data_IF_821688085982
#
_entry.id   IF_821688085982
#
_cell.length_a   1.000
_cell.length_b   1.000
_cell.length_c   1.000
_cell.angle_alpha   90.00
_cell.angle_beta   90.00
_cell.angle_gamma   90.00
#
_symmetry.space_group_name_H-M   'P 1'
#
loop_
_entity.id
_entity.type
_entity.pdbx_description
1 polymer ?
#
# COMPACT_ATOMS: atom_id res chain seq x y z
N UNK A 1 -7.50 20.75 12.66
CA UNK A 1 -6.60 20.32 11.85
C UNK A 1 -7.40 18.92 11.39
N UNK A 2 -8.37 18.22 10.79
CA UNK A 2 -9.09 17.33 10.73
C UNK A 2 -7.90 16.43 9.66
N UNK A 3 -6.87 17.04 9.21
CA UNK A 3 -5.99 16.05 8.08
C UNK A 3 -4.47 15.24 8.73
N UNK A 4 -4.40 15.63 9.37
CA UNK A 4 -2.99 14.66 10.26
C UNK A 4 -3.41 13.73 11.34
N UNK A 5 -2.53 12.58 10.70
CA UNK A 5 -3.00 11.67 12.07
C UNK A 5 -2.20 11.83 13.19
N UNK A 6 -3.12 11.52 14.05
CA UNK A 6 -3.22 11.89 15.95
C UNK A 6 -2.61 10.34 16.44
N UNK A 7 -1.58 10.92 17.10
CA UNK A 7 -0.64 9.92 17.41
C UNK A 7 -1.34 9.32 18.91
N UNK A 8 -2.44 10.20 19.57
CA UNK A 8 -2.94 10.23 20.90
C UNK A 8 -4.28 9.49 20.24
N UNK A 9 -4.74 9.24 19.16
CA UNK A 9 -6.20 9.00 18.87
C UNK A 9 -6.25 7.70 18.31
N UNK A 10 -7.10 6.60 18.96
CA UNK A 10 -7.01 5.13 18.38
C UNK A 10 -7.33 5.43 16.87
N UNK A 11 -7.11 4.00 16.14
CA UNK A 11 -7.05 3.76 14.94
C UNK A 11 -8.52 3.99 14.25
N UNK A 12 -9.67 4.39 15.03
CA UNK A 12 -11.08 3.94 14.34
C UNK A 12 -11.56 5.16 14.78
N UNK A 13 -10.74 6.24 15.53
CA UNK A 13 -10.86 7.44 16.04
C UNK A 13 -10.12 8.64 14.66
N UNK A 14 -9.19 8.10 14.71
CA UNK A 14 -8.51 8.69 13.35
C UNK A 14 -8.89 8.61 11.80
N UNK A 15 -9.31 7.33 11.46
CA UNK A 15 -10.23 6.69 10.39
C UNK A 15 -11.66 7.44 10.29
N UNK A 16 -12.29 7.56 11.46
CA UNK A 16 -13.75 7.78 11.30
C UNK A 16 -14.48 6.56 10.77
N UNK A 17 -14.36 5.46 10.66
CA UNK A 17 -15.02 4.72 10.34
C UNK A 17 -15.54 3.72 11.45
N UNK A 18 -16.28 2.89 11.30
CA UNK A 18 -17.01 2.13 12.19
C UNK A 18 -15.93 0.45 12.07
N UNK A 19 -15.71 -0.25 12.76
CA UNK A 19 -15.34 -1.62 13.03
C UNK A 19 -15.62 -2.47 12.19
N UNK A 20 -17.03 -2.83 11.76
CA UNK A 20 -17.84 -3.28 10.92
C UNK A 20 -17.47 -3.11 9.35
N UNK A 21 -16.74 -1.62 9.13
CA UNK A 21 -16.59 -1.30 7.61
C UNK A 21 -14.94 -1.39 7.80
N UNK A 22 -14.18 -1.46 8.83
CA UNK A 22 -12.96 -2.02 8.65
C UNK A 22 -12.57 -3.34 8.30
N UNK A 23 -13.39 -3.83 8.91
CA UNK A 23 -13.29 -5.82 8.38
C UNK A 23 -13.35 -6.24 7.48
N UNK A 24 -13.89 -5.00 6.38
CA UNK A 24 -14.15 -5.35 4.70
C UNK A 24 -12.78 -5.01 3.73
N UNK A 25 -11.43 -4.67 4.57
CA UNK A 25 -10.57 -4.44 4.23
C UNK A 25 -9.58 -5.35 4.19
N UNK A 26 -9.12 -6.13 3.13
CA UNK A 26 -7.81 -7.26 3.20
C UNK A 26 -6.71 -6.68 3.56
N UNK A 27 -6.57 -5.34 3.36
CA UNK A 27 -5.18 -4.68 3.78
C UNK A 27 -5.07 -3.29 4.04
N UNK A 28 -4.56 -2.73 5.35
CA UNK A 28 -4.97 -1.49 5.53
C UNK A 28 -3.24 -0.83 5.69
N UNK A 29 -3.21 0.33 4.96
CA UNK A 29 -1.50 0.80 5.05
C UNK A 29 -1.86 2.03 5.59
N UNK A 30 -0.94 2.52 6.60
CA UNK A 30 -0.83 4.01 7.10
C UNK A 30 0.48 5.22 6.42
N UNK A 31 0.06 5.36 5.57
CA UNK A 31 0.94 6.59 4.81
C UNK A 31 1.11 7.86 5.57
N UNK A 32 2.08 8.33 6.15
CA UNK A 32 2.74 8.80 6.81
C UNK A 32 3.44 9.77 6.18
N UNK A 33 3.12 11.30 5.78
CA UNK A 33 4.51 12.45 6.07
C UNK A 33 4.64 12.30 7.43
N UNK A 34 6.21 11.82 7.23
CA UNK A 34 7.26 12.50 8.17
C UNK A 34 8.36 13.36 8.00
N UNK A 35 8.53 14.06 8.27
CA UNK A 35 9.38 15.22 7.54
C UNK A 35 10.75 14.37 8.37
N UNK A 36 11.25 14.27 6.54
CA UNK A 36 12.74 13.58 7.04
C UNK A 36 13.70 14.19 6.47
N UNK A 37 14.85 14.64 6.79
CA UNK A 37 15.48 15.98 5.47
C UNK A 37 16.60 14.87 4.34
N UNK A 38 17.06 13.83 4.69
CA UNK A 38 17.73 12.94 3.78
C UNK A 38 17.32 12.29 3.14
N UNK A 39 16.05 11.74 3.53
CA UNK A 39 14.81 11.22 2.67
C UNK A 39 14.17 12.20 1.97
N UNK A 40 13.49 13.30 2.08
CA UNK A 40 13.19 14.86 1.47
C UNK A 40 14.23 14.97 0.21
N UNK A 41 15.33 15.29 0.80
CA UNK A 41 16.31 15.54 -0.04
C UNK A 41 16.64 14.49 -1.21
N UNK A 42 16.18 12.96 -1.15
CA UNK A 42 16.82 11.99 -2.01
C UNK A 42 15.54 12.11 -2.65
N UNK A 43 14.52 12.13 -2.63
CA UNK A 43 13.42 11.97 -3.50
C UNK A 43 13.11 13.70 -3.79
N UNK A 44 13.19 14.91 -3.47
CA UNK A 44 13.24 15.83 -4.67
C UNK A 44 14.01 15.37 -5.77
N UNK A 45 15.79 15.38 -5.30
CA UNK A 45 16.27 14.98 -6.37
C UNK A 45 16.04 13.98 -7.19
N UNK A 46 15.25 12.75 -6.99
CA UNK A 46 14.63 12.20 -7.97
C UNK A 46 13.31 12.32 -8.84
N UNK A 47 12.89 13.33 -8.21
CA UNK A 47 11.60 14.17 -8.90
C UNK A 47 12.18 15.18 -9.64
N UNK A 48 13.32 15.76 -9.43
CA UNK A 48 13.97 16.41 -10.54
C UNK A 48 14.32 15.43 -11.88
N UNK A 49 14.94 15.09 -11.30
CA UNK A 49 15.77 13.91 -12.27
C UNK A 49 14.41 13.27 -13.27
N UNK A 50 13.33 13.07 -12.63
CA UNK A 50 12.34 11.85 -13.58
C UNK A 50 11.54 13.12 -14.54
N UNK A 51 11.58 14.75 -13.90
CA UNK A 51 10.47 15.55 -14.60
C UNK A 51 11.77 16.30 -15.48
N UNK A 52 12.85 16.34 -15.36
CA UNK A 52 14.16 16.42 -16.47
C UNK A 52 14.21 15.35 -17.71
N UNK A 53 14.59 14.41 -16.98
CA UNK A 53 14.55 13.37 -18.04
C UNK A 53 13.66 11.81 -18.49
N UNK A 54 12.49 11.96 -18.09
CA UNK A 54 11.58 10.79 -17.55
C UNK A 54 10.27 10.94 -18.68
N UNK A 55 10.28 12.46 -19.87
CA UNK A 55 8.94 12.54 -20.41
C UNK A 55 9.27 11.80 -21.85
N UNK A 56 10.25 11.09 -21.99
CA UNK A 56 10.44 10.24 -22.92
C UNK A 56 10.03 8.51 -22.72
N UNK A 57 10.18 7.80 -21.13
CA UNK A 57 9.73 6.69 -20.46
C UNK A 57 8.43 6.66 -20.45
N UNK A 58 8.31 8.13 -19.88
CA UNK A 58 6.10 8.45 -19.67
C UNK A 58 5.19 7.86 -20.79
N UNK A 59 5.89 8.80 -21.92
CA UNK A 59 5.25 8.83 -23.15
C UNK A 59 5.12 7.12 -23.36
N UNK A 60 6.22 6.50 -23.58
CA UNK A 60 6.78 5.41 -24.18
C UNK A 60 5.89 4.30 -23.25
N UNK A 61 5.25 4.26 -21.90
CA UNK A 61 4.50 3.55 -21.01
C UNK A 61 2.90 3.66 -21.53
N UNK A 62 2.48 4.59 -21.26
CA UNK A 62 1.48 5.43 -22.37
C UNK A 62 0.70 4.84 -23.27
N UNK A 63 1.71 5.10 -23.96
CA UNK A 63 2.20 4.78 -25.80
C UNK A 63 1.63 3.45 -25.79
N UNK A 64 2.34 2.36 -25.13
CA UNK A 64 2.53 0.95 -25.07
C UNK A 64 1.02 0.28 -24.39
N UNK A 65 0.26 1.30 -23.02
CA UNK A 65 -0.28 0.52 -22.76
C UNK A 65 -1.69 1.00 -23.53
N UNK A 66 -1.71 2.12 -24.43
CA UNK A 66 -2.82 2.55 -25.11
C UNK A 66 -3.19 1.21 -26.20
N UNK A 67 -2.18 1.19 -26.90
CA UNK A 67 -1.45 0.02 -27.76
C UNK A 67 -2.20 -1.23 -27.26
N UNK A 68 -2.13 -1.60 -25.85
CA UNK A 68 -2.58 -2.63 -25.47
C UNK A 68 -3.82 -2.95 -24.95
N UNK A 69 -4.31 -1.53 -24.99
CA UNK A 69 -6.02 -1.34 -24.62
C UNK A 69 -6.49 -1.67 -26.23
N UNK A 70 -5.83 -0.63 -27.13
CA UNK A 70 -6.48 -1.15 -28.21
C UNK A 70 -6.60 -1.96 -29.35
N UNK A 71 -5.61 -2.83 -28.75
CA UNK A 71 -5.86 -4.89 -28.92
C UNK A 71 -6.98 -5.10 -28.44
N UNK A 72 -7.49 -4.72 -27.88
CA UNK A 72 -8.82 -5.74 -27.47
C UNK A 72 -8.61 -7.00 -26.73
N UNK A 73 -7.44 -7.18 -26.06
CA UNK A 73 -7.05 -8.22 -24.73
C UNK A 73 -8.20 -8.29 -23.66
N UNK A 74 -9.08 -8.42 -23.60
CA UNK A 74 -10.21 -8.39 -22.71
C UNK A 74 -9.38 -8.88 -21.30
N UNK A 75 -9.04 -7.71 -20.49
CA UNK A 75 -9.10 -7.94 -19.08
C UNK A 75 -9.50 -9.20 -18.40
N UNK A 76 -9.18 -10.29 -18.23
CA UNK A 76 -9.87 -11.22 -17.49
C UNK A 76 -10.68 -10.69 -16.13
N UNK A 77 -12.09 -10.23 -16.20
CA UNK A 77 -12.65 -10.21 -15.19
C UNK A 77 -12.28 -10.56 -13.48
N UNK A 78 -11.74 -9.63 -12.98
CA UNK A 78 -11.10 -9.81 -11.73
C UNK A 78 -11.98 -10.22 -10.64
N UNK A 79 -13.13 -10.92 -10.42
CA UNK A 79 -13.92 -10.78 -8.95
C UNK A 79 -15.02 -12.43 -9.37
N UNK A 80 -14.02 -13.13 -8.24
CA UNK A 80 -15.02 -14.04 -7.40
C UNK A 80 -14.83 -13.58 -5.83
N UNK A 81 -15.90 -13.49 -5.09
CA UNK A 81 -15.79 -13.34 -4.11
C UNK A 81 -14.93 -14.06 -3.35
N UNK A 82 -13.92 -13.94 -2.90
CA UNK A 82 -12.85 -14.89 -1.51
C UNK A 82 -12.56 -13.76 -0.68
N UNK A 83 -13.27 -14.23 0.92
CA UNK A 83 -13.37 -12.90 2.29
C UNK A 83 -11.71 -13.53 2.19
N UNK A 84 -11.25 -12.11 3.18
CA UNK A 84 -10.38 -11.98 3.46
C UNK A 84 -8.97 -13.19 4.13
N UNK A 85 -7.93 -12.74 3.67
CA UNK A 85 -6.96 -13.51 4.01
C UNK A 85 -6.09 -14.73 2.94
N UNK A 86 -7.31 -14.72 1.83
CA UNK A 86 -6.85 -15.90 0.98
C UNK A 86 -6.63 -15.13 -0.65
N UNK A 87 -7.20 -13.87 -0.70
CA UNK A 87 -7.38 -13.02 -2.13
C UNK A 87 -5.74 -13.17 -2.39
N UNK A 88 -4.72 -12.26 -1.64
CA UNK A 88 -3.79 -12.24 -1.76
C UNK A 88 -2.83 -13.04 -2.34
N UNK A 89 -2.48 -14.16 -1.83
CA UNK A 89 -1.35 -14.98 -2.69
C UNK A 89 -2.02 -15.43 -3.79
N UNK A 90 -3.44 -15.75 -3.80
CA UNK A 90 -4.06 -15.80 -5.48
C UNK A 90 -3.37 -14.96 -6.17
N UNK A 91 -3.91 -13.67 -5.80
CA UNK A 91 -3.78 -12.12 -6.47
C UNK A 91 -2.06 -12.25 -7.35
N UNK A 92 -1.48 -12.46 -6.27
CA UNK A 92 0.08 -12.98 -6.22
C UNK A 92 0.48 -13.54 -7.75
N UNK A 93 -0.07 -14.82 -7.80
CA UNK A 93 0.11 -15.83 -8.98
C UNK A 93 -0.46 -15.57 -10.07
N UNK A 94 -1.58 -14.61 -9.79
CA UNK A 94 -2.23 -14.09 -11.03
C UNK A 94 -1.32 -13.47 -11.30
N UNK A 95 -0.41 -12.49 -10.48
CA UNK A 95 -0.10 -11.41 -10.82
C UNK A 95 1.60 -11.82 -12.21
N UNK A 96 1.76 -13.39 -11.73
CA UNK A 96 2.90 -13.73 -12.22
C UNK A 96 2.58 -15.04 -13.48
N UNK A 97 1.41 -14.75 -14.02
CA UNK A 97 0.95 -15.60 -14.76
C UNK A 97 0.51 -16.96 -14.27
N UNK A 98 0.31 -17.61 -13.68
CA UNK A 98 0.93 -19.00 -12.46
C UNK A 98 -0.92 -19.31 -12.94
N UNK A 99 -0.83 -20.61 -12.60
CA UNK A 99 -2.43 -21.37 -12.19
C UNK A 99 -2.55 -21.62 -11.02
N UNK A 100 -1.39 -21.80 -9.81
CA UNK A 100 -1.63 -22.23 -8.69
C UNK A 100 -0.67 -21.20 -8.04
N UNK A 101 -1.23 -21.91 -6.72
CA UNK A 101 -0.21 -21.02 -5.51
C UNK A 101 0.85 -20.94 -4.98
N UNK A 102 1.99 -20.95 -5.15
CA UNK A 102 3.24 -21.17 -4.57
C UNK A 102 3.69 -21.21 -3.26
N UNK A 103 4.43 -21.44 -2.61
CA UNK A 103 4.97 -20.95 -1.37
C UNK A 103 5.48 -19.59 -1.22
N UNK A 104 5.76 -19.00 -2.51
CA UNK A 104 6.52 -17.97 -2.33
C UNK A 104 5.50 -16.96 -2.30
N UNK A 105 3.98 -16.89 -2.91
CA UNK A 105 3.12 -16.03 -3.10
C UNK A 105 2.48 -16.39 -1.58
N UNK A 106 2.00 -17.26 -0.61
CA UNK A 106 1.70 -17.27 0.05
C UNK A 106 2.92 -16.58 1.20
N UNK A 107 4.22 -16.59 1.27
CA UNK A 107 4.92 -15.92 2.24
C UNK A 107 5.09 -14.77 1.78
N UNK A 108 4.98 -13.97 0.96
CA UNK A 108 4.94 -12.54 0.06
C UNK A 108 3.32 -12.34 0.27
N UNK A 109 2.23 -12.36 0.40
CA UNK A 109 0.92 -12.28 1.02
C UNK A 109 0.98 -12.42 2.56
N UNK A 110 1.64 -12.99 3.02
CA UNK A 110 2.26 -12.98 4.71
C UNK A 110 3.02 -12.14 5.53
N UNK A 111 4.09 -11.96 4.54
CA UNK A 111 4.66 -10.68 4.28
C UNK A 111 4.05 -9.14 4.37
N UNK A 112 3.16 -9.22 3.84
CA UNK A 112 2.32 -7.67 3.28
C UNK A 112 1.35 -7.90 4.21
N UNK A 113 0.85 -8.60 5.11
CA UNK A 113 0.01 -8.61 6.00
C UNK A 113 0.50 -8.13 7.18
N UNK A 114 1.76 -9.00 7.46
CA UNK A 114 2.51 -8.05 8.99
C UNK A 114 3.20 -6.49 8.40
N UNK A 115 3.74 -6.60 7.12
CA UNK A 115 3.87 -5.01 6.82
C UNK A 115 2.93 -3.81 6.81
N UNK A 116 1.53 -4.63 6.76
CA UNK A 116 0.16 -3.60 6.77
C UNK A 116 0.10 -3.20 8.75
N UNK A 117 0.33 -4.38 9.37
CA UNK A 117 -0.15 -4.22 10.81
C UNK A 117 1.30 -3.68 11.80
N UNK A 118 2.02 -3.44 10.56
CA UNK A 118 3.73 -2.88 11.32
C UNK A 118 3.16 -1.43 11.13
N UNK A 119 2.53 -1.27 9.50
CA UNK A 119 2.35 0.30 9.51
C UNK A 119 1.57 1.44 10.68
N UNK A 120 0.68 0.26 11.46
CA UNK A 120 -0.49 0.33 12.37
C UNK A 120 0.45 0.76 13.55
N UNK A 121 1.04 0.15 14.05
CA UNK A 121 1.82 -0.54 15.38
C UNK A 121 2.61 0.47 15.83
N UNK A 122 3.17 0.33 14.86
CA UNK A 122 4.79 1.46 15.57
C UNK A 122 4.39 2.78 15.33
N UNK A 123 3.29 3.26 14.87
CA UNK A 123 2.97 4.42 15.39
C UNK A 123 2.23 4.29 17.44
N UNK A 124 1.26 3.66 17.08
CA UNK A 124 1.12 2.93 19.03
C UNK A 124 2.18 2.79 19.58
N UNK A 125 3.29 2.39 19.52
CA UNK A 125 4.34 2.09 20.35
C UNK A 125 5.45 3.30 20.66
N UNK A 126 4.99 4.36 19.83
CA UNK A 126 5.55 5.49 19.88
C UNK A 126 4.88 6.15 20.90
N UNK A 127 3.69 6.19 20.92
CA UNK A 127 2.70 6.86 22.04
C UNK A 127 2.67 6.31 23.07
N UNK A 128 2.87 5.03 23.39
CA UNK A 128 2.51 4.56 24.43
C UNK A 128 4.63 4.47 25.88
N UNK A 129 5.54 5.03 24.85
CA UNK A 129 6.92 5.08 25.03
C UNK A 129 7.17 5.95 25.76
N UNK A 130 6.64 7.26 24.88
CA UNK A 130 6.23 8.65 25.17
C UNK A 130 5.38 8.93 26.23
N UNK A 131 4.13 8.48 26.58
CA UNK A 131 3.22 8.44 28.12
C UNK A 131 4.30 8.08 29.09
N UNK A 132 4.90 6.80 28.84
CA UNK A 132 5.54 6.34 30.34
C UNK A 132 6.40 6.98 30.88
N UNK A 133 7.76 8.02 29.86
CA UNK A 133 8.65 8.67 30.54
C UNK A 133 8.34 9.87 30.49
N UNK A 134 7.11 10.58 30.84
CA UNK A 134 6.79 11.64 30.92
C UNK A 134 5.71 11.78 32.27
N UNK A 135 5.69 10.60 32.69
CA UNK A 135 4.97 10.23 34.10
C UNK A 135 5.88 10.54 34.96
#
# INVERSE_FOLDING_TARGET
>A
PYGRWNLRCTIEQNIQLPAGLLSRFDLLWLIQDKPDRENDLCLAKHIIFVHSHGKQAFENIINAYIKLLLQGKQQPRLYPKLAGNLATPTALARLRLADEVGKDDVQKALSLLEMSEDSLNKTYQKTTKFQILYK
#
